data_IF_401989108424
#
_entry.id   IF_401989108424
#
_cell.length_a   1.000
_cell.length_b   1.000
_cell.length_c   1.000
_cell.angle_alpha   90.00
_cell.angle_beta   90.00
_cell.angle_gamma   90.00
#
_symmetry.space_group_name_H-M   'P 1'
#
loop_
_entity.id
_entity.type
_entity.pdbx_description
1 polymer ?
#
# COMPACT_ATOMS: atom_id res chain seq x y z
N UNK A 1 23.89 24.28 0.92
CA UNK A 1 22.87 23.37 0.67
C UNK A 1 22.57 22.53 2.04
N UNK A 2 21.05 22.41 2.29
CA UNK A 2 21.13 22.13 3.69
C UNK A 2 21.66 20.21 3.96
N UNK A 3 21.76 19.75 2.64
CA UNK A 3 21.87 18.19 2.16
C UNK A 3 23.58 18.25 1.29
N UNK A 4 24.41 18.82 1.83
CA UNK A 4 25.21 18.38 0.55
C UNK A 4 26.18 17.87 1.60
N UNK A 5 26.65 16.90 1.11
CA UNK A 5 27.62 16.07 1.53
C UNK A 5 27.22 14.66 2.21
N UNK A 6 25.82 14.70 2.15
CA UNK A 6 24.79 13.11 2.22
C UNK A 6 24.50 12.73 1.40
N UNK A 7 24.59 11.69 1.32
CA UNK A 7 23.95 10.46 0.55
C UNK A 7 22.50 10.07 0.82
N UNK A 8 21.31 10.11 -0.16
CA UNK A 8 20.29 9.70 0.48
C UNK A 8 19.55 8.42 -0.54
N UNK A 9 19.80 7.21 -0.26
CA UNK A 9 18.82 6.34 -0.59
C UNK A 9 17.29 6.33 -0.84
N UNK A 10 16.68 5.82 -2.17
CA UNK A 10 15.14 6.31 -2.10
C UNK A 10 14.78 5.07 -2.94
N UNK A 11 13.92 4.23 -1.80
CA UNK A 11 12.98 3.54 -2.31
C UNK A 11 12.01 3.34 -2.91
N UNK A 12 11.20 4.27 -3.12
CA UNK A 12 9.78 4.44 -4.04
C UNK A 12 9.96 3.74 -5.38
N UNK A 13 9.11 3.44 -6.28
CA UNK A 13 9.14 3.21 -7.27
C UNK A 13 8.12 4.15 -8.30
N UNK A 14 7.66 5.21 -7.28
CA UNK A 14 6.64 5.99 -8.18
C UNK A 14 7.23 7.43 -7.50
N UNK A 15 7.20 8.32 -8.68
CA UNK A 15 7.49 9.58 -8.30
C UNK A 15 8.60 9.62 -7.75
N UNK A 16 9.60 8.83 -7.99
CA UNK A 16 11.13 8.88 -7.55
C UNK A 16 11.94 9.28 -8.10
N UNK A 17 11.93 10.10 -9.48
CA UNK A 17 12.41 11.17 -10.07
C UNK A 17 12.13 12.56 -9.55
N UNK A 18 11.08 12.96 -9.42
CA UNK A 18 10.66 14.26 -8.43
C UNK A 18 11.12 14.44 -7.04
N UNK A 19 11.14 13.31 -6.15
CA UNK A 19 11.62 12.86 -4.90
C UNK A 19 13.41 13.81 -5.34
N UNK A 20 13.73 12.59 -6.09
CA UNK A 20 15.64 12.52 -6.19
C UNK A 20 15.97 14.20 -7.03
N UNK A 21 14.92 14.79 -7.71
CA UNK A 21 14.85 15.76 -7.93
C UNK A 21 15.26 17.27 -6.80
N UNK A 22 14.23 16.46 -5.96
CA UNK A 22 14.18 17.64 -4.29
C UNK A 22 15.32 17.39 -3.67
N UNK A 23 15.72 16.38 -3.64
CA UNK A 23 16.68 16.43 -2.50
C UNK A 23 17.95 17.03 -3.62
N UNK A 24 18.22 16.03 -4.75
CA UNK A 24 19.60 17.11 -5.54
C UNK A 24 19.77 18.70 -5.31
N UNK A 25 18.73 19.02 -5.40
CA UNK A 25 18.08 20.58 -5.62
C UNK A 25 18.73 21.05 -4.10
N UNK A 26 18.57 20.22 -2.95
CA UNK A 26 18.99 20.30 -1.48
C UNK A 26 20.67 20.25 -1.59
N UNK A 27 21.33 19.40 -2.27
CA UNK A 27 22.38 19.24 -2.21
C UNK A 27 22.84 17.60 -1.80
N UNK A 28 21.54 17.04 -1.24
CA UNK A 28 21.85 15.44 -1.52
C UNK A 28 22.55 14.61 -3.24
N UNK A 29 23.58 14.15 -2.16
CA UNK A 29 23.70 12.68 -3.67
C UNK A 29 22.47 11.48 -3.39
N UNK A 30 22.03 11.00 -4.27
CA UNK A 30 20.98 10.26 -4.44
C UNK A 30 20.87 8.57 -5.21
N UNK A 31 20.80 7.57 -4.80
CA UNK A 31 20.98 6.12 -4.84
C UNK A 31 19.57 5.85 -5.35
N UNK A 32 18.98 5.31 -5.91
CA UNK A 32 18.02 4.72 -6.40
C UNK A 32 17.86 3.95 -6.73
N UNK A 33 17.15 2.89 -5.71
CA UNK A 33 16.62 1.39 -5.58
C UNK A 33 15.63 1.35 -5.60
N UNK A 34 14.36 0.87 -6.68
CA UNK A 34 12.90 0.48 -6.17
C UNK A 34 12.74 -1.06 -5.48
N UNK A 35 12.65 -0.53 -4.20
CA UNK A 35 12.44 -2.17 -3.37
C UNK A 35 10.79 -2.95 -4.02
N UNK A 36 10.06 -2.67 -4.97
CA UNK A 36 8.79 -2.97 -5.12
C UNK A 36 8.70 -2.60 -6.69
N UNK A 37 7.61 -3.51 -7.02
CA UNK A 37 6.75 -2.79 -8.28
C UNK A 37 5.43 -3.30 -7.89
N UNK A 38 4.24 -2.40 -8.44
CA UNK A 38 2.69 -2.24 -8.22
C UNK A 38 2.35 -3.23 -9.77
N UNK A 39 1.97 -4.41 -9.65
CA UNK A 39 1.18 -4.72 -10.37
C UNK A 39 -0.09 -5.22 -11.19
N UNK A 40 -0.67 -4.13 -11.68
CA UNK A 40 -2.20 -4.41 -11.63
C UNK A 40 -2.80 -5.39 -12.05
N UNK A 41 -4.22 -5.93 -11.73
CA UNK A 41 -4.57 -7.29 -11.70
C UNK A 41 -5.89 -7.00 -12.61
N UNK A 42 -5.49 -5.44 -13.81
CA UNK A 42 -6.45 -6.06 -14.58
C UNK A 42 -6.98 -7.21 -15.55
N UNK A 43 -5.96 -7.63 -15.75
CA UNK A 43 -6.46 -9.02 -16.73
C UNK A 43 -6.64 -10.25 -15.47
N UNK A 44 -6.70 -9.59 -14.28
CA UNK A 44 -7.09 -11.13 -13.03
C UNK A 44 -8.43 -11.69 -13.20
N UNK A 45 -8.76 -12.83 -13.70
CA UNK A 45 -9.78 -14.12 -13.28
C UNK A 45 -10.64 -13.57 -12.22
N UNK A 46 -9.68 -13.48 -10.92
CA UNK A 46 -10.28 -13.37 -9.69
C UNK A 46 -10.99 -12.09 -9.13
N UNK A 47 -10.28 -11.07 -10.11
CA UNK A 47 -10.63 -9.33 -9.90
C UNK A 47 -12.30 -9.42 -10.77
N UNK A 48 -11.85 -9.84 -11.88
CA UNK A 48 -13.13 -9.85 -12.89
C UNK A 48 -14.52 -10.82 -11.98
N UNK A 49 -14.40 -12.00 -11.75
CA UNK A 49 -15.18 -12.77 -10.46
C UNK A 49 -15.81 -12.10 -9.35
N UNK A 50 -14.89 -11.54 -8.27
CA UNK A 50 -15.33 -10.67 -7.42
C UNK A 50 -16.29 -9.34 -7.98
N UNK A 51 -15.79 -8.88 -9.03
CA UNK A 51 -16.87 -7.86 -9.63
C UNK A 51 -17.59 -8.45 -10.15
N UNK A 52 -18.22 -9.36 -10.83
CA UNK A 52 -19.34 -9.60 -11.25
C UNK A 52 -20.15 -10.27 -9.95
N UNK A 53 -19.54 -11.18 -8.81
CA UNK A 53 -20.44 -11.03 -7.62
C UNK A 53 -20.94 -9.57 -7.04
N UNK A 54 -20.14 -8.51 -7.17
CA UNK A 54 -20.63 -6.98 -6.32
C UNK A 54 -21.26 -6.74 -7.24
N UNK A 55 -21.42 -6.58 -8.66
CA UNK A 55 -22.45 -6.83 -9.51
C UNK A 55 -23.90 -7.13 -9.63
N UNK A 56 -23.71 -8.50 -9.53
CA UNK A 56 -25.16 -9.59 -9.44
C UNK A 56 -25.66 -9.11 -7.62
N UNK A 57 -25.12 -8.85 -6.51
CA UNK A 57 -24.89 -8.88 -5.29
C UNK A 57 -24.69 -7.71 -4.50
N UNK A 58 -25.38 -6.38 -4.42
CA UNK A 58 -23.99 -5.37 -4.15
C UNK A 58 -24.04 -5.50 -2.59
N UNK A 59 -23.03 -5.13 -2.14
CA UNK A 59 -22.59 -5.44 -0.45
C UNK A 59 -22.63 -4.19 0.10
N UNK A 60 -23.37 -4.53 1.71
CA UNK A 60 -23.86 -2.82 2.28
C UNK A 60 -23.11 -2.38 2.89
N UNK A 61 -21.24 -2.67 2.15
CA UNK A 61 -20.18 -1.70 2.62
C UNK A 61 -18.95 -1.88 1.57
N UNK A 62 -18.56 -0.95 1.23
CA UNK A 62 -17.45 -1.18 0.32
C UNK A 62 -16.44 -0.20 1.23
N UNK A 63 -15.19 -0.84 1.53
CA UNK A 63 -14.22 -0.30 2.15
C UNK A 63 -13.05 -0.09 1.06
N UNK A 64 -12.86 1.24 0.36
CA UNK A 64 -11.60 1.59 -0.31
C UNK A 64 -10.27 2.16 0.11
N UNK A 65 -9.27 1.11 0.43
CA UNK A 65 -8.47 1.23 1.30
C UNK A 65 -7.11 2.19 0.04
N UNK A 66 -7.10 2.76 -0.85
CA UNK A 66 -5.94 3.02 -1.62
C UNK A 66 -6.64 3.82 -2.87
N UNK A 67 -6.45 4.99 -2.90
CA UNK A 67 -6.86 5.74 -4.54
C UNK A 67 -6.30 5.48 -5.81
N UNK A 68 -5.10 4.32 -5.61
CA UNK A 68 -4.69 3.61 -7.04
C UNK A 68 -5.61 2.61 -7.07
N UNK A 69 -5.75 1.67 -5.77
CA UNK A 69 -6.64 0.35 -6.38
C UNK A 69 -7.83 1.29 -6.85
N UNK A 70 -8.35 1.54 -5.92
CA UNK A 70 -9.71 1.84 -6.32
C UNK A 70 -10.20 2.59 -7.88
N UNK A 71 -9.34 3.16 -8.20
CA UNK A 71 -9.17 3.74 -10.23
C UNK A 71 -8.83 2.49 -10.32
N UNK A 72 -8.06 1.73 -10.24
CA UNK A 72 -7.27 0.51 -11.30
C UNK A 72 -8.72 -0.45 -11.14
N UNK A 73 -9.66 -0.57 -9.78
CA UNK A 73 -10.58 -1.49 -10.49
C UNK A 73 -11.56 -0.89 -10.95
N UNK A 74 -11.72 0.39 -10.99
CA UNK A 74 -12.55 0.72 -11.77
C UNK A 74 -11.85 1.06 -13.64
N UNK A 75 -11.28 1.40 -13.91
CA UNK A 75 -10.73 0.93 -15.00
C UNK A 75 -10.74 -0.64 -15.77
N UNK A 76 -10.19 -1.60 -14.78
CA UNK A 76 -10.51 -2.71 -14.91
C UNK A 76 -11.92 -3.29 -15.71
N UNK A 77 -13.02 -2.86 -14.63
CA UNK A 77 -14.37 -2.70 -14.90
C UNK A 77 -14.99 -2.27 -16.37
N UNK A 78 -13.81 -1.14 -16.71
CA UNK A 78 -14.19 -0.15 -17.84
C UNK A 78 -13.84 -1.56 -19.21
N UNK A 79 -12.54 -1.46 -19.02
CA UNK A 79 -11.39 -3.04 -20.02
C UNK A 79 -13.17 -4.38 -20.48
N UNK A 80 -13.86 -4.20 -19.08
CA UNK A 80 -14.45 -5.66 -19.52
C UNK A 80 -16.03 -5.19 -19.66
N UNK A 81 -16.29 -4.15 -19.77
CA UNK A 81 -17.40 -3.29 -20.51
C UNK A 81 -18.38 -3.61 -19.37
N UNK A 82 -17.95 -3.40 -18.14
CA UNK A 82 -18.74 -3.50 -16.75
C UNK A 82 -18.45 -2.22 -15.81
N UNK A 83 -18.53 -1.10 -16.26
CA UNK A 83 -18.56 0.12 -16.09
C UNK A 83 -19.33 0.57 -15.28
N UNK A 84 -20.57 0.74 -15.90
CA UNK A 84 -21.72 1.27 -15.53
C UNK A 84 -22.78 0.51 -14.52
N UNK A 85 -22.09 -0.76 -14.73
CA UNK A 85 -22.76 -1.57 -13.68
C UNK A 85 -21.90 -2.05 -12.26
N UNK A 86 -20.95 -1.74 -12.35
CA UNK A 86 -19.99 -1.62 -11.08
C UNK A 86 -20.59 -0.24 -10.69
N UNK A 87 -20.41 1.15 -11.28
CA UNK A 87 -20.91 2.06 -10.65
C UNK A 87 -22.02 1.97 -9.94
N UNK A 88 -23.35 1.63 -10.64
CA UNK A 88 -24.46 1.12 -9.81
C UNK A 88 -24.54 0.48 -8.90
N UNK A 89 -23.81 -0.65 -8.62
CA UNK A 89 -23.70 -1.79 -7.54
C UNK A 89 -22.82 -0.84 -6.27
N UNK A 90 -21.98 0.33 -6.86
CA UNK A 90 -21.11 1.14 -5.55
C UNK A 90 -21.59 2.31 -5.17
N UNK A 91 -22.96 3.02 -5.76
CA UNK A 91 -23.74 3.57 -5.50
C UNK A 91 -24.94 3.16 -4.61
N UNK A 92 -25.03 1.89 -4.72
CA UNK A 92 -25.88 1.13 -3.54
C UNK A 92 -25.46 0.95 -2.48
N UNK A 93 -24.08 1.14 -2.18
CA UNK A 93 -23.46 0.66 -1.18
C UNK A 93 -22.83 1.53 0.34
N UNK A 94 -22.97 1.72 0.82
CA UNK A 94 -22.06 2.48 1.57
C UNK A 94 -20.53 2.55 1.52
N UNK A 95 -19.92 3.54 1.05
CA UNK A 95 -18.36 3.79 0.47
C UNK A 95 -17.95 4.60 2.08
N UNK A 96 -16.78 3.58 2.72
CA UNK A 96 -15.83 3.81 3.31
C UNK A 96 -14.33 4.32 3.00
N UNK A 97 -13.72 5.41 2.95
CA UNK A 97 -12.62 5.14 2.22
C UNK A 97 -11.72 5.54 3.71
N UNK A 98 -10.12 4.34 3.65
CA UNK A 98 -9.06 4.68 4.13
C UNK A 98 -8.82 6.06 4.88
N UNK A 99 -9.10 6.87 3.27
CA UNK A 99 -7.68 8.66 3.96
C UNK A 99 -8.04 9.03 2.39
N UNK A 100 -7.21 10.13 2.38
CA UNK A 100 -7.78 11.11 1.25
C UNK A 100 -7.97 10.86 0.02
N UNK A 101 -6.49 9.80 -0.19
CA UNK A 101 -6.26 9.64 -1.64
C UNK A 101 -7.64 8.57 -2.27
N UNK A 102 -7.65 7.57 -1.38
CA UNK A 102 -9.12 6.62 -1.36
C UNK A 102 -10.77 7.98 -1.70
N UNK A 103 -10.37 8.40 -0.74
CA UNK A 103 -11.90 9.74 -1.06
C UNK A 103 -11.38 10.62 -2.20
N UNK A 104 -10.43 11.21 -2.43
CA UNK A 104 -10.30 11.43 -4.14
C UNK A 104 -10.84 10.82 -5.00
N UNK A 105 -10.20 9.57 -5.40
CA UNK A 105 -10.66 8.50 -6.37
C UNK A 105 -12.00 8.33 -6.25
N UNK A 106 -13.13 8.21 -5.14
CA UNK A 106 -14.09 7.52 -5.21
C UNK A 106 -14.69 9.27 -5.46
N UNK A 107 -14.58 10.10 -5.05
CA UNK A 107 -15.17 11.06 -5.65
C UNK A 107 -14.45 11.91 -7.17
N UNK A 108 -13.73 11.25 -7.45
CA UNK A 108 -13.34 11.56 -9.21
C UNK A 108 -14.25 10.48 -10.24
N UNK A 109 -14.73 9.30 -9.22
CA UNK A 109 -15.74 8.89 -10.00
C UNK A 109 -17.08 9.06 -9.93
N UNK A 110 -17.53 9.99 -9.37
CA UNK A 110 -18.95 10.39 -9.34
C UNK A 110 -19.88 9.89 -7.67
N UNK A 111 -18.68 9.28 -7.18
CA UNK A 111 -19.67 8.27 -6.26
C UNK A 111 -18.77 9.32 -4.89
N UNK A 112 -19.37 8.91 -3.98
CA UNK A 112 -19.59 9.71 -2.60
C UNK A 112 -19.05 8.93 -1.19
N UNK A 113 -18.51 8.84 -0.75
CA UNK A 113 -17.85 8.37 0.75
C UNK A 113 -18.83 8.83 1.70
N UNK A 114 -18.91 7.87 2.65
CA UNK A 114 -19.94 8.43 3.99
C UNK A 114 -19.08 8.40 5.10
N UNK A 115 -17.89 7.71 5.33
CA UNK A 115 -16.98 8.22 6.08
C UNK A 115 -15.65 7.74 5.73
N UNK A 116 -14.59 8.53 6.37
CA UNK A 116 -13.37 8.57 6.58
C UNK A 116 -12.34 8.58 8.01
N UNK A 117 -11.63 7.74 7.73
CA UNK A 117 -10.70 8.65 9.42
C UNK A 117 -10.24 9.73 9.31
N UNK A 118 -9.64 10.22 10.33
CA UNK A 118 -8.65 11.44 10.76
C UNK A 118 -6.97 11.18 10.30
N UNK A 119 -6.92 9.83 10.98
CA UNK A 119 -5.38 9.54 10.91
C UNK A 119 -4.71 8.85 9.25
N UNK A 120 -5.84 8.20 8.46
CA UNK A 120 -5.56 7.29 7.35
C UNK A 120 -5.21 5.87 7.81
N UNK A 121 -5.47 5.43 9.25
CA UNK A 121 -5.16 4.01 9.37
C UNK A 121 -6.61 3.29 8.56
N UNK A 122 -6.03 1.90 8.23
CA UNK A 122 -6.92 1.02 8.49
C UNK A 122 -7.56 0.33 9.58
N UNK A 123 -6.66 0.72 10.97
CA UNK A 123 -7.17 0.62 11.81
C UNK A 123 -8.46 0.65 12.83
N UNK A 124 -8.57 2.40 12.13
CA UNK A 124 -9.78 3.23 12.55
C UNK A 124 -11.15 3.04 11.46
N UNK A 125 -10.37 2.47 10.26
CA UNK A 125 -11.43 1.97 9.73
C UNK A 125 -12.30 0.94 10.22
N UNK A 126 -11.36 -0.29 10.86
CA UNK A 126 -11.56 -1.42 10.95
C UNK A 126 -12.27 -0.88 12.58
N UNK A 127 -11.83 -0.29 13.66
CA UNK A 127 -12.16 0.07 14.87
C UNK A 127 -14.21 0.36 14.64
N UNK A 128 -14.06 1.26 13.49
CA UNK A 128 -15.72 1.94 12.81
C UNK A 128 -16.72 0.91 12.76
N UNK A 129 -15.94 0.19 12.01
CA UNK A 129 -16.78 -0.96 11.34
C UNK A 129 -17.32 -2.27 12.57
N UNK A 130 -16.50 -2.41 13.45
CA UNK A 130 -16.43 -3.27 14.48
C UNK A 130 -17.75 -2.36 15.66
N UNK A 131 -17.60 -0.99 15.52
CA UNK A 131 -17.97 -0.70 16.53
C UNK A 131 -19.54 0.12 16.20
N UNK A 132 -19.81 -0.30 14.90
CA UNK A 132 -21.82 -0.15 14.28
C UNK A 132 -22.38 -1.64 13.98
N UNK A 133 -21.20 -2.67 14.49
CA UNK A 133 -21.59 -4.19 14.29
C UNK A 133 -21.42 -4.20 12.79
N UNK A 134 -21.13 -5.85 12.44
CA UNK A 134 -20.68 -6.16 11.14
C UNK A 134 -21.62 -7.56 10.90
N UNK A 135 -22.07 -8.06 12.22
CA UNK A 135 -22.58 -9.22 11.98
C UNK A 135 -23.32 -10.12 10.91
N UNK A 136 -23.17 -10.91 10.32
CA UNK A 136 -24.38 -10.43 8.80
C UNK A 136 -24.11 -9.91 7.67
N UNK A 137 -23.32 -8.85 8.03
CA UNK A 137 -23.19 -7.61 6.91
C UNK A 137 -22.60 -8.62 5.67
N UNK A 138 -22.44 -7.82 4.15
CA UNK A 138 -21.73 -7.99 3.28
C UNK A 138 -20.97 -7.19 3.39
N UNK A 139 -19.63 -6.80 3.29
CA UNK A 139 -18.33 -6.12 2.87
C UNK A 139 -17.74 -6.56 2.20
N UNK A 140 -17.38 -6.02 1.09
CA UNK A 140 -16.36 -6.07 -0.48
C UNK A 140 -14.93 -4.73 0.31
N UNK A 141 -14.29 -5.23 0.21
CA UNK A 141 -12.51 -4.71 1.31
C UNK A 141 -11.47 -4.60 -0.62
N UNK A 142 -11.68 -3.74 -1.10
CA UNK A 142 -10.36 -3.18 -1.65
C UNK A 142 -9.34 -3.32 -1.37
N UNK A 143 -8.60 -4.24 -1.67
CA UNK A 143 -6.95 -4.82 -0.63
C UNK A 143 -6.34 -3.26 -1.16
N UNK A 144 -5.18 -3.29 -0.26
CA UNK A 144 -3.99 -2.97 -1.00
C UNK A 144 -2.74 -3.69 -1.00
N UNK A 145 -3.18 -4.46 -1.55
CA UNK A 145 -1.80 -5.68 -2.32
C UNK A 145 -0.55 -5.89 -1.14
N UNK A 146 -1.09 -5.59 0.13
CA UNK A 146 -0.13 -5.91 1.06
C UNK A 146 0.74 -7.50 0.82
N UNK A 147 1.63 -8.07 1.43
CA UNK A 147 2.33 -9.37 1.44
C UNK A 147 1.65 -9.43 3.41
N UNK A 148 1.67 -10.25 3.46
CA UNK A 148 1.49 -10.85 4.89
C UNK A 148 2.47 -11.02 6.06
N UNK A 149 3.35 -11.30 5.67
CA UNK A 149 4.89 -11.81 6.54
C UNK A 149 5.33 -10.48 7.43
N UNK A 150 5.14 -9.52 6.71
CA UNK A 150 5.67 -7.97 7.86
C UNK A 150 4.66 -7.58 7.78
N UNK A 151 3.18 -7.57 7.64
CA UNK A 151 2.27 -6.33 8.70
C UNK A 151 1.96 -6.50 9.49
N UNK A 152 2.33 -5.74 10.60
CA UNK A 152 2.34 -5.65 11.72
C UNK A 152 0.65 -5.80 12.58
N UNK A 153 0.07 -5.10 11.69
CA UNK A 153 -1.53 -5.31 11.51
C UNK A 153 -2.31 -6.25 11.63
N UNK A 154 -3.10 -6.82 12.34
CA UNK A 154 -3.78 -8.32 12.23
C UNK A 154 -4.62 -8.36 10.72
N UNK A 155 -4.65 -8.85 9.92
CA UNK A 155 -5.73 -9.40 8.95
C UNK A 155 -6.71 -8.74 8.84
N UNK A 156 -7.08 -7.55 7.94
CA UNK A 156 -7.90 -6.64 8.18
C UNK A 156 -9.42 -7.54 7.77
N UNK A 157 -9.24 -8.18 6.95
CA UNK A 157 -10.24 -9.30 6.50
C UNK A 157 -10.68 -10.28 7.40
N UNK A 158 -10.00 -10.41 7.80
CA UNK A 158 -9.88 -11.88 8.95
C UNK A 158 -10.63 -11.24 10.06
N UNK A 159 -10.36 -10.26 10.53
CA UNK A 159 -10.69 -9.89 11.60
C UNK A 159 -12.22 -9.19 11.51
N UNK A 160 -13.07 -8.74 10.71
CA UNK A 160 -14.58 -8.43 10.29
C UNK A 160 -14.99 -10.02 10.10
N UNK A 161 -14.59 -11.10 9.34
CA UNK A 161 -14.67 -12.32 9.61
C UNK A 161 -15.23 -13.17 10.84
N UNK A 162 -14.14 -13.06 11.50
CA UNK A 162 -14.36 -13.26 12.72
C UNK A 162 -15.52 -12.52 13.93
N UNK A 163 -15.00 -11.24 13.75
CA UNK A 163 -16.73 -10.49 14.02
C UNK A 163 -17.92 -10.88 13.17
N UNK A 164 -17.84 -11.90 12.47
CA UNK A 164 -19.24 -12.58 11.47
C UNK A 164 -19.35 -11.76 10.31
N UNK A 165 -18.74 -10.91 9.81
CA UNK A 165 -19.18 -10.48 8.51
C UNK A 165 -18.87 -11.57 7.54
N UNK A 166 -19.76 -11.17 6.42
CA UNK A 166 -19.50 -11.98 5.27
C UNK A 166 -18.48 -11.03 4.04
N UNK A 167 -17.06 -11.35 4.02
CA UNK A 167 -15.76 -10.64 3.26
C UNK A 167 -15.92 -11.10 2.05
N UNK A 168 -15.79 -9.87 1.06
CA UNK A 168 -15.32 -10.08 -0.32
C UNK A 168 -14.41 -9.35 -0.42
N UNK A 169 -12.96 -10.15 -0.75
CA UNK A 169 -11.99 -9.31 -1.09
C UNK A 169 -11.77 -9.09 -2.40
N UNK A 170 -11.45 -7.73 -2.31
CA UNK A 170 -11.30 -7.11 -4.17
C UNK A 170 -9.59 -6.93 -4.43
N UNK A 171 -9.05 -7.91 -5.18
CA UNK A 171 -7.61 -7.65 -5.09
C UNK A 171 -7.67 -7.24 -6.36
N UNK A 172 -6.87 -6.01 -6.61
CA UNK A 172 -6.72 -4.95 -7.50
C UNK A 172 -5.46 -4.76 -7.74
N UNK A 173 -4.58 -4.98 -7.09
CA UNK A 173 -3.20 -5.02 -7.71
C UNK A 173 -2.31 -5.97 -6.45
N UNK A 174 -1.07 -6.28 -6.84
CA UNK A 174 0.03 -6.58 -5.96
C UNK A 174 1.00 -6.22 -5.76
N UNK A 175 1.58 -6.35 -5.10
CA UNK A 175 3.77 -5.92 -4.77
C UNK A 175 4.18 -7.01 -5.17
N UNK A 176 5.04 -6.93 -5.73
CA UNK A 176 6.01 -7.79 -5.91
C UNK A 176 7.92 -6.80 -6.16
N UNK A 177 8.64 -7.90 -5.55
CA UNK A 177 9.88 -7.56 -5.92
C UNK A 177 10.10 -6.75 -7.15
N UNK A 178 11.26 -6.50 -7.54
CA UNK A 178 11.52 -6.10 -8.39
C UNK A 178 12.37 -7.36 -9.18
N UNK A 179 12.20 -7.43 -10.63
CA UNK A 179 12.63 -8.58 -11.44
C UNK A 179 14.16 -8.45 -11.30
N UNK A 180 14.67 -7.10 -11.49
CA UNK A 180 16.00 -7.58 -11.54
C UNK A 180 16.40 -6.76 -9.54
N UNK A 181 16.91 -7.42 -9.37
CA UNK A 181 17.12 -7.27 -7.29
C UNK A 181 18.57 -6.55 -7.50
N UNK A 182 19.49 -6.58 -8.59
CA UNK A 182 20.65 -5.63 -8.84
C UNK A 182 20.72 -4.73 -8.38
N UNK A 183 19.88 -3.98 -8.00
CA UNK A 183 19.91 -2.30 -7.39
C UNK A 183 19.47 -2.42 -6.15
N UNK A 184 18.23 -3.24 -5.97
CA UNK A 184 18.25 -3.67 -4.44
C UNK A 184 19.55 -4.34 -3.40
N UNK A 185 20.21 -5.27 -3.83
CA UNK A 185 21.64 -5.57 -3.26
C UNK A 185 21.88 -4.35 -3.24
N UNK A 186 22.53 -3.41 -4.31
CA UNK A 186 23.26 -2.78 -3.70
C UNK A 186 22.87 -1.67 -3.22
N UNK A 187 21.77 -1.45 -2.81
CA UNK A 187 21.21 -0.35 -1.72
C UNK A 187 21.06 -1.06 -0.46
N UNK A 188 20.75 -3.00 -0.37
CA UNK A 188 21.07 -3.36 1.01
C UNK A 188 22.87 -3.13 1.38
N UNK A 189 23.67 -3.86 0.30
CA UNK A 189 25.06 -3.54 0.55
C UNK A 189 25.33 -2.23 1.11
N UNK A 190 25.11 -1.06 0.55
CA UNK A 190 24.85 0.62 0.54
C UNK A 190 24.74 0.68 2.38
N UNK A 191 23.28 0.51 2.36
CA UNK A 191 22.75 0.46 3.83
C UNK A 191 24.02 0.04 5.31
N UNK A 192 24.20 -1.64 4.59
CA UNK A 192 25.24 -2.66 5.81
C UNK A 192 26.64 -1.92 6.00
N UNK A 193 27.45 -1.55 5.02
CA UNK A 193 28.22 -0.94 4.57
C UNK A 193 28.37 0.91 5.46
N UNK A 194 27.23 1.03 5.71
CA UNK A 194 27.06 2.33 5.99
C UNK A 194 27.53 3.73 5.10
N UNK A 195 27.23 3.27 3.91
CA UNK A 195 28.18 4.17 2.39
C UNK A 195 26.88 5.18 2.43
N UNK A 196 25.77 5.22 2.93
CA UNK A 196 24.60 6.43 2.69
C UNK A 196 24.34 6.47 4.14
N UNK A 197 24.11 7.90 4.02
CA UNK A 197 23.58 8.52 5.31
C UNK A 197 22.07 8.13 5.74
N UNK A 198 21.40 8.26 5.05
CA UNK A 198 19.81 8.02 5.00
C UNK A 198 19.05 7.06 3.89
N UNK A 199 18.10 6.10 4.02
CA UNK A 199 17.46 5.82 3.50
C UNK A 199 15.81 6.40 3.89
N UNK A 200 15.18 6.16 2.36
CA UNK A 200 13.59 6.77 2.69
C UNK A 200 12.66 5.80 2.25
N UNK A 201 11.76 5.62 3.02
CA UNK A 201 10.24 4.74 2.62
C UNK A 201 9.30 5.42 2.61
N UNK A 202 9.02 5.11 1.48
CA UNK A 202 6.88 5.63 1.40
C UNK A 202 5.80 4.83 1.57
N UNK A 203 6.70 3.52 1.51
CA UNK A 203 5.07 2.35 1.76
C UNK A 203 6.00 1.53 2.79
N UNK A 204 4.82 0.72 3.67
CA UNK A 204 5.74 -0.28 4.08
C UNK A 204 5.88 -1.39 3.18
N UNK A 205 4.66 -1.74 2.24
CA UNK A 205 5.44 -2.95 1.44
C UNK A 205 7.57 -2.65 0.92
N UNK A 206 7.20 -1.20 0.99
CA UNK A 206 8.59 -1.05 0.44
C UNK A 206 9.95 -1.38 1.24
N UNK A 207 9.58 -1.02 2.69
CA UNK A 207 10.28 -1.74 3.91
C UNK A 207 10.75 -3.06 4.40
N UNK A 208 9.25 -3.81 3.76
CA UNK A 208 9.32 -5.16 4.16
C UNK A 208 9.64 -5.98 2.81
N UNK A 209 9.89 -5.31 1.87
CA UNK A 209 10.51 -5.84 0.43
C UNK A 209 11.93 -5.77 1.00
N UNK A 210 12.80 -5.12 1.69
CA UNK A 210 14.14 -4.72 1.56
C UNK A 210 14.54 -5.85 2.80
N UNK A 211 13.52 -5.69 4.23
CA UNK A 211 14.26 -6.42 4.98
C UNK A 211 14.15 -8.45 4.59
N UNK A 212 12.47 -8.95 3.22
CA UNK A 212 12.62 -9.45 3.55
C UNK A 212 13.91 -9.80 2.44
N UNK A 213 14.61 -9.14 1.52
CA UNK A 213 15.97 -9.61 0.36
C UNK A 213 16.55 -9.51 1.56
N UNK A 214 17.25 -8.26 2.63
CA UNK A 214 18.23 -8.66 3.29
C UNK A 214 18.22 -10.00 4.07
N UNK A 215 17.22 -10.45 4.61
CA UNK A 215 17.37 -11.85 5.13
C UNK A 215 17.56 -13.21 3.84
N UNK A 216 17.11 -13.05 3.27
CA UNK A 216 17.18 -13.98 2.21
C UNK A 216 18.57 -13.97 1.91
N UNK A 217 19.32 -12.61 2.00
CA UNK A 217 20.99 -12.68 1.30
C UNK A 217 21.51 -12.53 2.41
N UNK A 218 21.44 -13.24 3.73
CA UNK A 218 22.12 -12.71 5.21
C UNK A 218 22.46 -11.59 5.27
N UNK A 219 21.61 -10.51 5.19
CA UNK A 219 22.09 -9.23 5.41
C UNK A 219 21.49 -8.65 6.22
N UNK A 220 20.05 -9.22 6.68
CA UNK A 220 19.35 -8.49 7.91
C UNK A 220 19.75 -7.84 9.23
N UNK A 221 20.44 -8.66 9.63
CA UNK A 221 21.68 -7.83 11.08
C UNK A 221 22.03 -6.79 10.48
N UNK A 222 22.96 -7.08 9.80
CA UNK A 222 23.79 -5.71 9.42
C UNK A 222 23.03 -4.34 8.91
N UNK A 223 21.76 -4.57 7.98
CA UNK A 223 20.94 -3.55 7.31
C UNK A 223 20.17 -3.05 9.23
N UNK A 224 19.70 -3.94 9.55
CA UNK A 224 18.69 -3.24 10.89
C UNK A 224 20.06 -1.99 12.06
N UNK A 225 21.28 -2.84 12.28
CA UNK A 225 22.55 -2.20 12.81
C UNK A 225 22.79 -1.46 12.63
N UNK A 226 22.87 -1.19 11.05
CA UNK A 226 23.58 0.15 10.42
C UNK A 226 21.91 1.56 10.81
N UNK A 227 20.84 0.74 10.24
CA UNK A 227 19.71 1.52 10.51
C UNK A 227 19.37 1.81 12.15
N UNK A 228 20.20 1.31 13.07
CA UNK A 228 19.98 1.79 14.67
C UNK A 228 21.48 2.76 14.53
N UNK A 229 22.08 2.83 13.92
CA UNK A 229 23.08 3.72 14.14
C UNK A 229 23.55 4.72 12.91
N UNK A 230 24.74 4.40 11.98
CA UNK A 230 24.71 5.87 11.37
C UNK A 230 24.03 6.15 10.06
N UNK A 231 23.39 4.81 9.78
CA UNK A 231 22.18 5.17 8.48
C UNK A 231 20.53 5.50 9.43
N UNK A 232 20.06 6.63 8.45
CA UNK A 232 18.38 7.33 9.01
C UNK A 232 17.52 6.43 8.15
N UNK A 233 16.77 5.95 8.75
CA UNK A 233 15.65 5.23 8.23
C UNK A 233 14.59 6.45 8.35
N UNK A 234 13.91 6.53 7.13
CA UNK A 234 13.30 7.91 6.82
C UNK A 234 11.67 7.34 6.48
N UNK A 235 10.79 7.44 7.03
CA UNK A 235 9.46 6.87 6.69
C UNK A 235 8.70 8.12 6.75
N UNK A 236 7.56 7.92 5.86
CA UNK A 236 6.76 9.24 5.62
C UNK A 236 5.51 9.01 6.38
N UNK A 237 5.58 8.02 7.71
CA UNK A 237 4.71 8.02 8.96
C UNK A 237 4.51 6.72 9.38
N UNK A 238 4.07 6.08 10.34
CA UNK A 238 3.97 5.51 11.47
C UNK A 238 3.62 3.86 10.71
N UNK A 239 2.81 3.96 9.62
CA UNK A 239 2.52 2.63 8.90
C UNK A 239 3.47 2.13 8.03
N UNK A 240 4.52 3.23 7.52
CA UNK A 240 5.78 3.08 6.95
C UNK A 240 6.20 2.46 7.64
N UNK A 241 6.92 2.73 8.99
CA UNK A 241 8.42 2.87 9.86
C UNK A 241 8.04 1.52 11.05
N UNK A 242 6.68 0.67 10.98
CA UNK A 242 6.26 -0.19 11.74
C UNK A 242 6.73 -1.08 11.42
N UNK A 243 7.09 -2.35 10.14
CA UNK A 243 7.80 -2.85 10.10
C UNK A 243 9.50 -3.02 9.94
N UNK A 244 9.94 -1.52 10.78
CA UNK A 244 11.39 -1.69 11.31
C UNK A 244 11.29 -1.71 12.53
N UNK A 245 9.46 -1.57 13.69
CA UNK A 245 9.81 -1.36 14.86
C UNK A 245 9.43 -3.19 15.40
N UNK A 246 9.12 -3.61 14.59
CA UNK A 246 8.82 -5.22 14.86
C UNK A 246 9.90 -6.00 15.08
#
# INVERSE_FOLDING_TARGET
>A
MPLAGFTVGITASRRADEFAMLLTRRGAEVVHAPAIRIIPLADDRELERVTQQIIASPPEVVVATTGIGFRGWLEAADGWGEAENLSAALTSARLLARGPKAKGAIRAADLREEWSPASESSAEVLEHLLAEGVAGKVIAVQLHGATTEWEPIPDFCQVLRDAGAEVIAVPVYRWEPPEDSTLLDRMIEAIASSAIDAVSFTSAPAVASILMRADTTGRLDSILDAMRGPVTAVCVGPVTSAPLEA
#
